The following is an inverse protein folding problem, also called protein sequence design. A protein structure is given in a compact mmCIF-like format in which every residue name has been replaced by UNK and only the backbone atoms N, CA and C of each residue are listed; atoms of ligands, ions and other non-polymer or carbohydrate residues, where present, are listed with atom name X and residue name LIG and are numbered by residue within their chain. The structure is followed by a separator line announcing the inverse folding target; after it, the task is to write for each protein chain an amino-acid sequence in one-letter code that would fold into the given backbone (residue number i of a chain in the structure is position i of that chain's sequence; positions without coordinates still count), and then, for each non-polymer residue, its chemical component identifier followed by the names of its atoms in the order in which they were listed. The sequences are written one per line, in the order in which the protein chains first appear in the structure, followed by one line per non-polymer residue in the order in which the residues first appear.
data_IF_050623260850
#
_entry.id   IF_050623260850
#
_cell.length_a   1.000
_cell.length_b   1.000
_cell.length_c   1.000
_cell.angle_alpha   90.00
_cell.angle_beta   90.00
_cell.angle_gamma   90.00
#
_symmetry.space_group_name_H-M   'P 1'
#
loop_
_entity.id
_entity.type
_entity.pdbx_description
1 polymer ?
#
# COMPACT_ATOMS: atom_id res chain seq x y z
N UNK A 1 -40.56 43.01 -0.27
CA UNK A 1 -40.47 41.64 -0.02
C UNK A 1 -40.36 40.67 -1.21
N UNK A 2 -39.55 39.89 -1.76
CA UNK A 2 -39.40 39.17 -2.90
C UNK A 2 -37.53 38.77 -2.65
N UNK A 3 -37.16 38.35 -1.58
CA UNK A 3 -35.62 37.92 -1.64
C UNK A 3 -35.58 36.81 -1.17
N UNK A 4 -36.18 35.16 -1.36
CA UNK A 4 -35.74 34.66 -0.57
C UNK A 4 -36.09 33.08 -0.82
N UNK A 5 -35.47 32.30 -2.21
CA UNK A 5 -35.58 31.34 -2.72
C UNK A 5 -34.43 31.42 -3.90
N UNK A 6 -32.91 31.79 -2.92
CA UNK A 6 -31.97 31.64 -3.66
C UNK A 6 -30.56 31.06 -3.05
N UNK A 7 -30.98 29.78 -2.10
CA UNK A 7 -30.31 29.43 -0.78
C UNK A 7 -30.13 27.93 -0.48
N UNK A 8 -31.07 27.46 -1.29
CA UNK A 8 -31.19 26.05 -1.39
C UNK A 8 -30.18 25.01 -2.35
N UNK A 9 -28.99 25.10 -2.98
CA UNK A 9 -28.57 24.56 -4.30
C UNK A 9 -26.86 24.64 -3.81
N UNK A 10 -26.24 25.01 -2.52
CA UNK A 10 -25.24 24.95 -2.82
C UNK A 10 -24.48 24.48 -1.25
N UNK A 11 -25.55 23.52 -1.02
CA UNK A 11 -25.35 22.16 -0.20
C UNK A 11 -25.16 21.14 -0.35
N UNK A 12 -24.63 20.85 -1.07
CA UNK A 12 -24.23 19.50 -2.40
C UNK A 12 -22.78 19.00 -2.15
N UNK A 13 -22.14 20.12 -1.72
CA UNK A 13 -20.76 19.77 -2.19
C UNK A 13 -19.51 19.61 -0.64
N UNK A 14 -19.77 18.79 0.66
CA UNK A 14 -18.76 18.81 1.46
C UNK A 14 -19.42 17.80 2.43
N UNK A 15 -19.67 16.76 1.41
CA UNK A 15 -19.69 15.29 1.83
C UNK A 15 -18.81 14.36 1.08
N UNK A 16 -17.70 14.94 0.59
CA UNK A 16 -17.00 13.61 0.10
C UNK A 16 -15.51 13.50 1.14
N UNK A 17 -15.49 13.38 2.48
CA UNK A 17 -14.25 12.36 2.88
C UNK A 17 -14.03 10.95 2.10
N UNK A 18 -14.00 11.16 0.58
CA UNK A 18 -14.13 9.99 -0.15
C UNK A 18 -12.54 9.17 0.42
N UNK A 19 -12.20 7.92 -0.22
CA UNK A 19 -11.42 7.22 0.62
C UNK A 19 -9.76 8.07 0.17
N UNK A 20 -9.08 8.67 1.06
CA UNK A 20 -7.62 9.29 0.69
C UNK A 20 -6.84 7.98 -0.30
N UNK A 21 -7.12 8.28 -1.64
CA UNK A 21 -6.03 7.36 -2.55
C UNK A 21 -4.56 8.24 -2.63
N UNK A 22 -3.70 7.50 -2.74
CA UNK A 22 -2.34 8.43 -3.22
C UNK A 22 -2.21 8.22 -4.38
N UNK A 23 -1.57 8.77 -5.54
CA UNK A 23 -0.75 8.48 -6.48
C UNK A 23 0.65 8.17 -6.01
N UNK A 24 1.80 7.55 -6.73
CA UNK A 24 2.42 6.37 -6.60
C UNK A 24 3.48 7.68 -5.94
N UNK A 25 3.91 8.95 -6.92
CA UNK A 25 4.54 9.53 -6.54
C UNK A 25 4.44 10.60 -5.36
N UNK A 26 2.93 10.99 -5.22
CA UNK A 26 2.55 11.36 -3.76
C UNK A 26 2.78 10.77 -2.45
N UNK A 27 2.38 9.14 -2.56
CA UNK A 27 2.63 8.09 -1.57
C UNK A 27 4.42 8.24 -1.27
N UNK A 28 4.91 8.06 -2.39
CA UNK A 28 6.82 7.92 -2.41
C UNK A 28 7.23 9.52 -1.46
N UNK A 29 6.74 10.54 -2.05
CA UNK A 29 7.09 11.52 -1.26
C UNK A 29 6.82 11.72 0.30
N UNK A 30 5.25 11.74 0.07
CA UNK A 30 4.85 11.45 1.70
C UNK A 30 6.20 10.72 2.65
N UNK A 31 6.15 9.29 2.16
CA UNK A 31 7.41 8.22 2.94
C UNK A 31 8.11 9.12 3.18
N UNK A 32 9.47 9.85 2.19
CA UNK A 32 10.13 10.14 2.15
C UNK A 32 10.18 11.49 3.24
N UNK A 33 8.95 12.03 3.53
CA UNK A 33 8.92 13.02 4.27
C UNK A 33 8.90 12.59 5.88
N UNK A 34 8.23 11.95 6.17
CA UNK A 34 7.97 10.91 7.57
C UNK A 34 9.17 10.53 7.75
N UNK A 35 9.98 10.11 7.15
CA UNK A 35 11.46 9.57 6.93
C UNK A 35 12.29 10.64 8.15
N UNK A 36 12.36 11.99 6.75
CA UNK A 36 13.26 12.68 7.16
C UNK A 36 12.85 13.32 8.01
N UNK A 37 11.49 13.79 8.63
CA UNK A 37 11.26 14.43 10.11
C UNK A 37 11.96 13.38 11.26
N UNK A 38 11.93 12.29 10.93
CA UNK A 38 12.67 11.24 11.57
C UNK A 38 11.37 9.96 12.60
N UNK A 39 9.74 10.86 11.93
CA UNK A 39 9.04 10.14 12.29
C UNK A 39 8.44 8.52 12.35
N UNK A 40 9.04 8.03 11.39
CA UNK A 40 9.04 6.64 11.01
C UNK A 40 10.71 6.51 10.97
N UNK A 41 11.06 4.90 11.03
CA UNK A 41 12.29 4.79 11.15
C UNK A 41 12.17 3.82 9.93
N UNK A 42 12.05 4.19 8.88
CA UNK A 42 12.38 3.27 7.41
C UNK A 42 13.87 3.48 7.02
N UNK A 43 14.05 2.91 6.40
CA UNK A 43 15.51 2.41 5.64
C UNK A 43 14.62 2.99 3.79
N UNK A 44 16.18 3.97 3.91
CA UNK A 44 15.30 4.90 2.31
C UNK A 44 15.33 3.60 1.19
N UNK A 45 16.07 2.46 1.29
CA UNK A 45 15.39 1.72 0.51
C UNK A 45 13.96 0.52 0.73
N UNK A 46 13.49 0.63 1.30
CA UNK A 46 12.34 0.29 2.05
C UNK A 46 11.45 0.92 1.28
N UNK A 47 11.61 2.50 1.19
CA UNK A 47 10.38 3.45 0.54
C UNK A 47 9.76 3.24 -1.03
N UNK A 48 10.85 2.62 -2.07
CA UNK A 48 10.25 1.95 -3.48
C UNK A 48 9.22 0.49 -2.81
N UNK A 49 9.47 -0.13 -2.06
CA UNK A 49 9.26 -1.61 -1.74
C UNK A 49 8.26 -1.37 -1.41
N UNK A 50 7.71 -0.21 -0.29
CA UNK A 50 6.79 0.15 0.11
C UNK A 50 5.76 1.00 -0.93
N UNK A 51 6.21 1.82 -1.65
CA UNK A 51 5.11 2.24 -2.60
C UNK A 51 4.67 0.97 -3.44
N UNK A 52 5.78 0.09 -3.95
CA UNK A 52 5.23 -1.15 -4.77
C UNK A 52 3.99 -1.74 -4.03
N UNK A 53 4.11 -2.17 -3.24
CA UNK A 53 3.49 -2.71 -1.83
C UNK A 53 1.78 -2.49 -1.84
N UNK A 54 2.21 -0.92 -1.86
CA UNK A 54 0.48 -0.26 -2.21
C UNK A 54 -0.05 -0.23 -3.55
N UNK A 55 0.82 -0.16 -4.75
CA UNK A 55 0.49 -0.60 -5.84
C UNK A 55 -0.22 -1.74 -6.03
N UNK A 56 -0.27 -2.64 -5.07
CA UNK A 56 -1.19 -4.02 -5.06
C UNK A 56 -2.39 -3.73 -4.13
N UNK A 57 -2.68 -2.53 -3.38
CA UNK A 57 -3.59 -2.13 -2.68
C UNK A 57 -4.33 -0.80 -3.58
N UNK A 58 -4.04 -0.65 -4.80
CA UNK A 58 -4.32 0.62 -5.28
C UNK A 58 -4.10 1.71 -4.96
N UNK A 59 -2.94 1.83 -3.61
CA UNK A 59 -2.87 2.88 -3.08
C UNK A 59 -3.83 3.86 -1.98
N UNK A 60 -4.65 2.66 -1.87
CA UNK A 60 -6.16 3.25 -1.43
C UNK A 60 -5.98 3.10 0.64
N UNK A 61 -6.07 4.17 1.35
CA UNK A 61 -5.99 4.19 2.65
C UNK A 61 -7.14 3.30 3.44
N UNK A 62 -7.90 2.72 2.61
CA UNK A 62 -9.32 2.24 3.26
C UNK A 62 -9.55 0.94 2.68
N UNK A 63 -8.87 0.62 1.92
CA UNK A 63 -8.46 -0.83 1.19
C UNK A 63 -9.10 -1.89 1.34
N UNK A 64 -10.30 -2.68 0.82
CA UNK A 64 -10.71 -3.97 2.10
C UNK A 64 -10.73 -4.74 0.66
N UNK A 65 -10.16 -5.96 0.81
CA UNK A 65 -9.75 -7.06 -0.03
C UNK A 65 -9.80 -8.58 0.45
N UNK A 66 -10.18 -9.45 -0.37
CA UNK A 66 -9.80 -10.72 0.64
C UNK A 66 -9.43 -11.93 -0.71
N UNK A 67 -8.77 -12.71 -0.21
CA UNK A 67 -8.09 -14.10 -0.74
C UNK A 67 -8.89 -15.23 -0.36
N UNK A 68 -9.13 -16.29 -1.00
CA UNK A 68 -9.65 -17.84 -0.54
C UNK A 68 -8.57 -18.61 -0.60
N UNK A 69 -8.28 -19.20 0.59
CA UNK A 69 -6.93 -19.84 0.58
C UNK A 69 -6.63 -21.53 -0.58
N UNK A 70 -6.28 -22.45 -0.55
CA UNK A 70 -6.23 -23.58 -1.17
C UNK A 70 -7.39 -24.90 -0.33
N UNK A 71 -6.98 -24.00 1.27
CA UNK A 71 -7.53 -25.03 2.39
C UNK A 71 -9.77 -24.44 2.17
N UNK A 72 -9.56 -23.34 1.65
CA UNK A 72 -11.17 -22.67 1.65
C UNK A 72 -11.29 -21.40 2.63
N UNK A 73 -10.18 -21.27 3.62
CA UNK A 73 -10.06 -19.88 4.41
C UNK A 73 -9.87 -18.70 3.66
N UNK A 74 -10.56 -17.86 4.19
CA UNK A 74 -11.54 -16.71 3.71
C UNK A 74 -10.11 -15.70 3.92
N UNK A 75 -8.99 -15.18 3.72
CA UNK A 75 -8.23 -14.39 4.11
C UNK A 75 -8.47 -12.77 4.13
N UNK A 76 -8.13 -12.10 4.79
CA UNK A 76 -8.88 -10.40 5.00
C UNK A 76 -7.57 -9.72 4.73
N UNK A 77 -7.46 -8.46 3.62
CA UNK A 77 -6.17 -7.47 3.73
C UNK A 77 -7.01 -6.04 4.07
N UNK A 78 -6.57 -5.61 5.14
CA UNK A 78 -7.12 -4.11 4.64
C UNK A 78 -5.89 -3.01 4.74
N UNK A 79 -5.99 -1.91 4.39
CA UNK A 79 -5.31 -0.44 4.21
C UNK A 79 -4.24 -0.62 3.02
N UNK A 80 -3.44 0.61 2.97
CA UNK A 80 -2.83 1.09 1.87
C UNK A 80 -1.60 -0.52 1.58
N UNK A 81 -1.30 -0.88 2.60
CA UNK A 81 -0.66 -2.19 2.75
C UNK A 81 -0.64 -3.37 3.01
N UNK A 82 -2.21 -3.96 2.83
CA UNK A 82 -2.84 -4.99 2.70
C UNK A 82 -2.88 -5.61 3.92
N UNK A 83 -2.61 -5.35 5.23
CA UNK A 83 -2.34 -5.79 6.51
C UNK A 83 -3.61 -6.99 6.92
N UNK A 84 -3.23 -7.93 7.51
CA UNK A 84 -4.32 -8.60 8.12
C UNK A 84 -5.47 -8.06 8.86
N UNK A 85 -4.59 -7.05 9.71
CA UNK A 85 -5.16 -6.20 10.68
C UNK A 85 -6.65 -5.44 10.35
N UNK A 86 -7.31 -5.67 10.81
CA UNK A 86 -9.09 -4.87 10.27
C UNK A 86 -9.26 -3.04 10.88
N UNK A 87 -8.19 -3.37 12.10
CA UNK A 87 -7.49 -1.68 13.14
C UNK A 87 -6.81 -0.90 12.10
N UNK A 88 -6.12 -1.26 10.99
CA UNK A 88 -5.23 -0.22 10.29
C UNK A 88 -6.01 0.51 9.56
N UNK A 89 -7.33 -0.50 8.52
CA UNK A 89 -8.52 0.59 8.15
C UNK A 89 -8.93 1.86 8.51
N UNK A 90 -8.87 2.73 8.14
CA UNK A 90 -9.18 4.17 7.83
C UNK A 90 -7.80 4.68 9.27
N UNK A 91 -7.04 4.62 9.55
CA UNK A 91 -5.98 5.35 10.25
C UNK A 91 -4.88 5.79 9.05
N UNK A 92 -4.31 6.67 9.46
CA UNK A 92 -3.51 7.23 8.68
C UNK A 92 -2.61 6.37 8.23
N UNK A 93 -1.55 6.89 7.22
CA UNK A 93 -0.36 6.03 6.77
C UNK A 93 0.87 6.03 7.21
N UNK A 94 1.19 7.26 8.48
CA UNK A 94 1.63 6.74 8.97
C UNK A 94 2.15 5.75 10.49
N UNK A 95 0.26 5.40 10.66
CA UNK A 95 -0.19 4.45 11.95
C UNK A 95 0.18 2.92 11.30
N UNK A 96 -0.19 2.69 9.58
CA UNK A 96 -0.16 1.61 8.89
C UNK A 96 1.34 1.19 8.14
N UNK A 97 2.32 2.25 8.15
CA UNK A 97 3.52 1.78 8.25
C UNK A 97 4.04 1.37 9.58
N UNK A 98 3.84 1.89 10.68
CA UNK A 98 4.30 1.21 12.25
C UNK A 98 3.91 0.24 12.24
N UNK A 99 2.51 0.13 11.80
CA UNK A 99 1.96 -1.72 11.83
C UNK A 99 2.63 -2.54 11.23
N UNK A 100 3.23 -2.19 9.74
CA UNK A 100 3.58 -2.89 8.60
C UNK A 100 5.43 -2.93 9.02
N UNK A 101 6.01 -2.06 10.03
CA UNK A 101 7.33 -2.11 10.62
C UNK A 101 7.74 -3.67 11.33
N UNK A 102 6.36 -3.95 12.38
CA UNK A 102 6.32 -4.82 13.18
C UNK A 102 6.51 -6.12 13.00
N UNK A 103 5.98 -6.01 11.46
CA UNK A 103 4.97 -7.15 10.52
C UNK A 103 6.19 -8.00 9.61
N UNK A 104 6.32 -7.28 8.71
CA UNK A 104 7.21 -7.34 7.73
C UNK A 104 8.15 -7.14 7.30
N UNK A 105 8.69 -5.85 7.63
CA UNK A 105 10.18 -5.05 7.21
C UNK A 105 11.01 -5.76 7.80
N UNK A 106 11.66 -6.92 8.66
CA UNK A 106 12.71 -7.62 8.67
C UNK A 106 13.50 -8.31 7.29
N UNK A 107 14.22 -8.58 7.03
CA UNK A 107 14.75 -8.81 5.97
C UNK A 107 15.03 -10.31 6.24
N UNK A 108 15.06 -11.12 7.61
CA UNK A 108 14.76 -12.46 7.20
C UNK A 108 13.35 -13.01 7.08
N UNK A 109 12.65 -11.97 7.22
CA UNK A 109 10.76 -12.44 7.23
C UNK A 109 10.82 -12.79 5.69
N UNK A 110 9.88 -14.08 5.59
CA UNK A 110 9.50 -14.54 4.37
C UNK A 110 8.76 -13.67 3.63
N UNK A 111 7.74 -13.08 4.09
CA UNK A 111 6.84 -11.78 3.80
C UNK A 111 7.67 -10.75 2.82
N UNK A 112 8.96 -10.26 4.00
CA UNK A 112 9.58 -9.18 2.91
C UNK A 112 10.16 -9.95 1.70
N UNK A 113 10.69 -10.84 2.02
CA UNK A 113 11.26 -12.01 0.41
C UNK A 113 10.79 -11.74 -0.58
N UNK A 114 9.50 -11.84 -0.57
CA UNK A 114 8.40 -12.16 -1.33
C UNK A 114 7.65 -10.64 -1.99
N UNK A 115 7.56 -9.71 -1.02
CA UNK A 115 7.30 -8.02 -1.45
C UNK A 115 8.60 -8.07 -2.28
N UNK A 116 9.64 -8.05 -2.35
CA UNK A 116 11.15 -7.32 -2.27
C UNK A 116 10.83 -8.60 -4.09
N UNK A 117 10.67 -9.76 -3.85
CA UNK A 117 10.78 -10.36 -5.13
C UNK A 117 9.44 -9.63 -6.43
N UNK A 118 7.99 -9.67 -6.01
CA UNK A 118 7.46 -9.43 -6.71
C UNK A 118 7.56 -7.48 -7.18
N UNK A 119 8.31 -7.18 -6.21
CA UNK A 119 8.26 -5.28 -6.52
C UNK A 119 9.98 -5.50 -7.30
N UNK A 120 10.83 -6.56 -7.54
CA UNK A 120 12.15 -6.54 -8.25
C UNK A 120 12.38 -6.99 -9.39
N UNK A 121 11.28 -7.18 -10.22
CA UNK A 121 11.44 -8.09 -11.03
C UNK A 121 10.58 -7.96 -12.44
N UNK A 122 10.01 -9.00 -13.07
CA UNK A 122 9.00 -8.57 -14.53
C UNK A 122 7.76 -8.16 -13.66
N UNK A 123 7.55 -8.11 -12.77
CA UNK A 123 5.87 -7.92 -12.61
C UNK A 123 5.64 -6.10 -12.27
N UNK A 124 6.66 -5.64 -12.21
CA UNK A 124 6.71 -4.51 -12.11
C UNK A 124 7.46 -3.31 -13.69
N UNK A 125 6.87 -2.11 -13.60
CA UNK A 125 7.51 -1.21 -14.22
C UNK A 125 7.86 0.19 -13.69
N UNK A 126 9.40 0.23 -13.70
CA UNK A 126 9.70 1.86 -13.26
C UNK A 126 9.29 3.14 -13.54
N UNK A 127 8.86 3.42 -12.38
CA UNK A 127 8.04 5.06 -12.71
C UNK A 127 8.97 6.17 -12.14
N UNK A 128 10.09 7.34 -12.52
CA UNK A 128 10.95 7.94 -12.07
C UNK A 128 9.80 9.22 -11.56
N UNK A 129 9.72 9.84 -10.17
CA UNK A 129 9.13 10.47 -9.59
C UNK A 129 10.26 11.68 -8.61
N UNK A 130 9.68 12.61 -8.91
CA UNK A 130 10.33 13.94 -8.49
C UNK A 130 10.21 14.11 -7.53
N UNK A 131 10.85 13.72 -6.65
CA UNK A 131 10.98 14.21 -5.06
C UNK A 131 11.46 14.96 -4.61
N UNK A 132 10.94 16.07 -4.07
CA UNK A 132 11.00 17.35 -3.29
C UNK A 132 11.33 16.95 -2.01
N UNK A 133 13.04 16.96 -1.57
CA UNK A 133 13.65 16.79 -0.40
C UNK A 133 13.57 17.63 0.17
N UNK A 134 13.77 19.21 0.25
CA UNK A 134 14.30 20.28 0.52
C UNK A 134 13.59 21.52 -0.28
N UNK A 135 13.63 22.83 0.05
CA UNK A 135 13.26 24.09 -0.97
C UNK A 135 14.51 24.00 -2.32
N UNK A 136 15.42 23.54 -1.96
CA UNK A 136 16.20 23.72 -3.07
C UNK A 136 17.16 22.08 -3.44
N UNK A 137 16.65 21.17 -2.88
CA UNK A 137 16.93 19.80 -3.24
C UNK A 137 15.62 18.78 -3.91
N UNK A 138 16.02 18.53 -5.49
CA UNK A 138 15.25 17.14 -6.11
C UNK A 138 15.63 16.17 -6.00
N UNK A 139 15.46 15.13 -5.88
CA UNK A 139 15.84 13.62 -6.08
C UNK A 139 15.07 13.10 -7.19
N UNK A 140 15.58 12.14 -7.95
CA UNK A 140 14.57 11.49 -8.92
C UNK A 140 14.57 9.89 -8.39
N UNK A 141 13.91 9.39 -7.88
CA UNK A 141 13.53 7.84 -7.98
C UNK A 141 12.86 7.13 -8.68
N UNK A 142 13.37 6.06 -8.40
CA UNK A 142 12.78 4.79 -9.39
C UNK A 142 11.78 4.30 -8.70
N UNK A 143 10.63 4.52 -9.18
CA UNK A 143 9.78 3.73 -8.08
C UNK A 143 8.96 2.96 -9.18
N UNK A 144 8.96 1.59 -7.96
CA UNK A 144 8.23 -0.16 -9.11
C UNK A 144 6.55 -0.02 -8.65
N UNK A 145 5.92 0.17 -9.83
CA UNK A 145 4.42 -0.13 -9.65
C UNK A 145 4.22 -1.66 -10.19
N UNK A 146 3.22 -1.96 -9.90
CA UNK A 146 2.57 -3.76 -10.34
C UNK A 146 1.84 -2.92 -12.07
N UNK A 147 2.02 -4.51 -12.58
CA UNK A 147 1.25 -4.26 -13.82
C UNK A 147 0.05 -4.95 -13.92
N UNK A 148 -0.21 -5.78 -12.96
CA UNK A 148 -1.08 -6.26 -12.32
C UNK A 148 -1.79 -5.97 -10.71
N UNK A 149 -2.10 -4.77 -10.52
CA UNK A 149 -2.23 -4.66 -8.96
C UNK A 149 -3.35 -5.82 -8.42
N UNK A 150 -3.76 -6.31 -9.01
CA UNK A 150 -5.26 -7.26 -8.85
C UNK A 150 -4.82 -8.14 -8.48
N UNK A 151 -3.87 -8.78 -9.07
CA UNK A 151 -3.17 -10.28 -8.83
C UNK A 151 -3.00 -10.89 -7.80
N UNK A 152 -2.85 -10.46 -6.60
CA UNK A 152 -2.91 -11.30 -5.24
C UNK A 152 -4.53 -11.51 -4.83
N UNK A 153 -5.32 -10.80 -5.22
CA UNK A 153 -6.38 -11.22 -4.57
C UNK A 153 -7.85 -11.47 -5.60
N UNK A 154 -9.06 -11.70 -4.75
CA UNK A 154 -9.87 -12.85 -5.43
C UNK A 154 -10.15 -14.38 -4.98
N UNK A 155 -11.07 -14.87 -5.35
CA UNK A 155 -11.11 -15.82 -5.46
C UNK A 155 -10.32 -17.56 -6.26
N UNK A 156 -9.48 -17.02 -7.22
CA UNK A 156 -8.57 -17.26 -7.95
C UNK A 156 -7.51 -16.43 -8.59
N UNK A 157 -7.07 -16.10 -7.06
CA UNK A 157 -5.75 -14.88 -7.67
C UNK A 157 -4.62 -15.24 -8.41
N UNK A 158 -4.14 -14.72 -9.26
CA UNK A 158 -2.88 -15.09 -10.56
C UNK A 158 -1.98 -14.94 -9.49
N UNK A 159 -1.58 -15.26 -8.72
CA UNK A 159 -0.55 -15.35 -8.09
C UNK A 159 0.95 -16.05 -8.89
N UNK A 160 1.99 -15.47 -8.85
CA UNK A 160 2.85 -16.21 -9.54
C UNK A 160 3.75 -17.46 -8.95
N UNK A 161 3.25 -17.25 -7.33
CA UNK A 161 3.99 -18.76 -6.98
C UNK A 161 2.10 -19.12 -6.21
N UNK A 162 2.52 -20.43 -6.99
CA UNK A 162 1.24 -21.20 -6.50
C UNK A 162 0.80 -21.61 -5.33
N UNK A 163 0.06 -20.59 -4.38
CA UNK A 163 -0.23 -20.80 -3.34
C UNK A 163 0.86 -19.94 -1.80
N UNK A 164 1.58 -19.55 -2.28
CA UNK A 164 2.48 -18.08 -1.34
C UNK A 164 1.48 -17.21 -0.65
N UNK A 165 1.14 -17.29 0.62
CA UNK A 165 0.40 -16.14 1.31
C UNK A 165 1.77 -15.03 2.30
N UNK A 166 2.20 -14.05 1.83
CA UNK A 166 2.90 -13.23 2.56
C UNK A 166 2.08 -12.44 4.01
N UNK A 167 1.00 -12.53 3.89
CA UNK A 167 0.05 -12.38 5.12
C UNK A 167 -0.47 -13.38 6.22
N UNK A 168 -0.48 -14.45 5.89
CA UNK A 168 -1.01 -16.11 6.39
C UNK A 168 -0.71 -15.33 8.17
N UNK A 169 -1.51 -16.02 8.99
CA UNK A 169 -1.28 -15.69 10.29
C UNK A 169 -0.36 -16.71 10.52
N UNK A 170 0.00 -17.96 10.13
CA UNK A 170 0.88 -18.77 10.57
C UNK A 170 2.08 -19.57 9.66
N UNK A 171 2.88 -19.94 10.41
CA UNK A 171 3.96 -20.80 9.87
C UNK A 171 3.27 -21.92 8.83
N UNK A 172 3.96 -22.49 7.84
CA UNK A 172 4.26 -23.29 7.06
C UNK A 172 4.93 -23.42 5.83
N UNK A 173 6.31 -23.17 5.89
CA UNK A 173 7.00 -23.13 4.28
C UNK A 173 6.92 -24.69 3.89
N UNK A 174 6.11 -24.80 3.29
CA UNK A 174 5.94 -26.36 2.58
C UNK A 174 5.78 -25.56 0.80
N UNK A 175 6.72 -25.86 0.33
CA UNK A 175 6.06 -25.30 -1.52
C UNK A 175 7.23 -24.49 -2.29
N UNK A 176 8.74 -23.98 -1.62
CA UNK A 176 9.50 -23.64 -2.15
C UNK A 176 10.79 -24.58 -2.66
N UNK A 177 10.88 -25.52 -3.45
CA UNK A 177 11.87 -26.27 -4.09
C UNK A 177 12.07 -25.68 -5.15
#
# INVERSE_FOLDING_TARGET
MKHLFFVSLFCVFVLHCGAQDYDPCGLAKELYMEKDVGLLHLRLEDIPLLVCLAGYHHYNLTFLSHRIDKQNYELRYYGIFGQPHPEVRNTGLKEQVISLQDDVLDKKNLRYRFIRYICSGNFVYRRPCDVRLDVNVWSKYLVPLPWAPDMMYGFHPIDPFDGFDPFSPEENPIGLI
#
